data_IF_879698224383
#
_entry.id   IF_879698224383
#
_cell.length_a   1.000
_cell.length_b   1.000
_cell.length_c   1.000
_cell.angle_alpha   90.00
_cell.angle_beta   90.00
_cell.angle_gamma   90.00
#
_symmetry.space_group_name_H-M   'P 1'
#
loop_
_entity.id
_entity.type
_entity.pdbx_description
1 polymer ?
#
# COMPACT_ATOMS: atom_id res chain seq x y z
N UNK A 1 69.86 9.71 -9.37
CA UNK A 1 68.16 9.93 -9.23
C UNK A 1 67.47 9.24 -7.90
N UNK A 2 67.23 9.70 -6.51
CA UNK A 2 66.71 9.45 -5.50
C UNK A 2 64.79 9.43 -5.61
N UNK A 3 64.98 8.25 -4.79
CA UNK A 3 63.06 8.23 -4.26
C UNK A 3 62.79 7.33 -3.51
N UNK A 4 62.47 7.44 -2.76
CA UNK A 4 61.86 6.47 -1.67
C UNK A 4 60.30 6.30 -2.12
N UNK A 5 60.35 5.27 -1.63
CA UNK A 5 58.59 4.82 -1.68
C UNK A 5 58.65 4.61 0.26
N UNK A 6 57.82 5.76 0.21
CA UNK A 6 57.54 5.96 1.91
C UNK A 6 56.03 4.53 1.91
N UNK A 7 56.28 3.44 3.22
CA UNK A 7 55.25 3.20 3.94
C UNK A 7 54.56 4.37 4.91
N UNK A 8 53.10 4.13 4.16
CA UNK A 8 52.80 4.99 5.12
C UNK A 8 51.05 3.72 5.67
N UNK A 9 51.42 3.28 6.80
CA UNK A 9 49.91 2.88 7.66
C UNK A 9 48.81 3.90 7.36
N UNK A 10 47.71 2.55 7.40
CA UNK A 10 46.28 3.44 7.85
C UNK A 10 45.53 2.45 8.32
N UNK A 11 45.86 1.82 9.44
CA UNK A 11 45.29 2.50 10.78
C UNK A 11 43.77 1.95 10.73
N UNK A 12 43.30 0.90 10.78
CA UNK A 12 41.36 0.22 10.98
C UNK A 12 41.11 1.21 12.02
N UNK A 13 40.20 1.94 12.32
CA UNK A 13 39.36 2.15 13.49
C UNK A 13 38.52 1.06 14.16
N UNK A 14 39.08 1.02 15.35
CA UNK A 14 37.90 0.02 16.52
C UNK A 14 37.12 0.56 17.02
N UNK A 15 36.00 0.13 16.33
CA UNK A 15 34.00 0.59 16.86
C UNK A 15 33.36 0.78 16.05
N UNK A 16 32.09 0.31 16.32
CA UNK A 16 30.85 0.27 15.90
C UNK A 16 29.97 -1.13 16.76
N UNK A 17 29.39 -0.69 17.98
CA UNK A 17 28.79 -1.16 18.49
C UNK A 17 27.59 -2.79 18.17
N UNK A 18 27.85 -3.25 18.46
CA UNK A 18 26.76 -4.47 18.22
C UNK A 18 25.89 -4.05 19.57
N UNK A 19 24.98 -3.74 19.57
CA UNK A 19 24.20 -3.22 20.49
C UNK A 19 22.97 -4.54 20.39
N UNK A 20 22.75 -5.47 21.49
CA UNK A 20 22.26 -6.16 21.59
C UNK A 20 21.12 -5.99 21.32
N UNK A 21 20.63 -6.28 20.37
CA UNK A 21 19.21 -5.98 19.65
C UNK A 21 18.41 -7.19 20.30
N UNK A 22 17.50 -6.99 21.65
CA UNK A 22 16.64 -7.80 21.81
C UNK A 22 16.04 -8.20 21.14
N UNK A 23 15.64 -9.98 21.27
CA UNK A 23 15.06 -10.76 20.40
C UNK A 23 13.60 -10.39 20.91
N UNK A 24 12.76 -9.55 20.14
CA UNK A 24 11.83 -9.65 20.70
C UNK A 24 10.64 -10.99 20.39
N UNK A 25 10.35 -10.93 21.54
CA UNK A 25 9.15 -12.94 21.64
C UNK A 25 8.28 -12.31 20.14
N UNK A 26 9.00 -12.80 18.89
CA UNK A 26 8.01 -13.44 18.16
C UNK A 26 7.30 -14.90 18.97
N UNK A 27 6.28 -14.17 19.56
CA UNK A 27 5.04 -15.06 19.79
C UNK A 27 3.93 -15.58 18.93
N UNK A 28 3.91 -16.47 18.50
CA UNK A 28 2.62 -17.51 17.77
C UNK A 28 3.36 -17.62 15.71
N UNK A 29 3.56 -18.73 15.75
CA UNK A 29 3.67 -19.20 14.61
C UNK A 29 2.39 -19.45 13.69
N UNK A 30 0.95 -18.88 14.23
CA UNK A 30 -0.28 -19.34 13.18
C UNK A 30 0.08 -19.41 11.59
N UNK A 31 0.02 -20.04 11.04
CA UNK A 31 -0.03 -19.99 9.42
C UNK A 31 -1.02 -19.28 9.00
N UNK A 32 -0.81 -18.02 9.12
CA UNK A 32 -1.20 -16.79 8.83
C UNK A 32 -1.66 -16.69 7.49
N UNK A 33 -2.74 -16.59 6.98
CA UNK A 33 -3.23 -16.33 5.82
C UNK A 33 -2.00 -15.62 4.91
N UNK A 34 -1.58 -15.74 3.73
CA UNK A 34 -0.42 -15.34 3.16
C UNK A 34 -0.59 -13.65 2.56
N UNK A 35 -1.85 -13.19 3.01
CA UNK A 35 -1.81 -11.25 2.81
C UNK A 35 -1.66 -10.91 4.57
N UNK A 36 -1.39 -11.60 5.82
CA UNK A 36 -1.18 -11.35 7.06
C UNK A 36 0.54 -11.96 7.18
N UNK A 37 1.22 -12.42 6.15
CA UNK A 37 2.21 -13.19 6.51
C UNK A 37 3.31 -12.02 6.51
N UNK A 38 4.84 -12.00 7.45
CA UNK A 38 5.38 -11.11 7.03
C UNK A 38 6.25 -11.03 5.39
N UNK A 39 6.43 -12.09 4.90
CA UNK A 39 6.56 -12.03 3.41
C UNK A 39 5.64 -12.38 2.44
N UNK A 40 4.63 -12.71 2.82
CA UNK A 40 3.41 -13.49 1.97
C UNK A 40 2.90 -12.08 1.22
N UNK A 41 2.75 -11.17 2.20
CA UNK A 41 1.78 -10.12 2.18
C UNK A 41 2.70 -8.89 1.25
N UNK A 42 4.10 -9.04 1.46
CA UNK A 42 4.88 -8.29 0.69
C UNK A 42 5.25 -8.85 -1.30
N UNK A 43 4.98 -10.19 -0.79
CA UNK A 43 5.13 -11.01 -2.68
C UNK A 43 3.84 -10.94 -2.96
N UNK A 44 2.62 -10.70 -2.63
CA UNK A 44 1.23 -10.17 -3.48
C UNK A 44 1.33 -8.57 -3.32
N UNK A 45 1.78 -8.08 -2.51
CA UNK A 45 1.92 -6.56 -3.15
C UNK A 45 2.76 -6.22 -4.50
N UNK A 46 4.25 -6.99 -4.40
CA UNK A 46 5.39 -6.59 -5.73
C UNK A 46 4.44 -7.33 -6.73
N UNK A 47 4.07 -8.41 -6.71
CA UNK A 47 3.34 -9.09 -7.68
C UNK A 47 2.11 -7.98 -8.29
N UNK A 48 1.03 -7.70 -7.86
CA UNK A 48 -0.25 -6.80 -7.87
C UNK A 48 0.84 -5.52 -8.53
N UNK A 49 1.28 -4.86 -7.84
CA UNK A 49 2.10 -3.57 -8.32
C UNK A 49 2.68 -4.09 -9.79
N UNK A 50 3.48 -4.82 -10.06
CA UNK A 50 3.93 -5.23 -11.11
C UNK A 50 3.29 -5.49 -12.50
N UNK A 51 1.85 -6.37 -12.28
CA UNK A 51 0.65 -6.03 -13.08
C UNK A 51 0.15 -4.89 -13.17
N UNK A 52 -0.19 -3.73 -12.15
CA UNK A 52 0.12 -2.21 -13.01
C UNK A 52 0.73 -1.62 -13.75
N UNK A 53 1.88 -2.21 -13.63
CA UNK A 53 2.98 -1.35 -14.14
C UNK A 53 3.26 -1.93 -15.66
N UNK A 54 2.71 -3.08 -15.84
CA UNK A 54 3.15 -3.52 -17.33
C UNK A 54 1.62 -3.05 -18.34
N UNK A 55 0.92 -2.11 -17.94
CA UNK A 55 -0.03 -1.11 -18.50
C UNK A 55 -1.93 -1.48 -18.58
N UNK A 56 -1.81 -3.06 -17.81
CA UNK A 56 -2.65 -3.16 -17.33
C UNK A 56 -3.85 -3.34 -18.26
N UNK A 57 -3.79 -3.20 -19.47
CA UNK A 57 -5.06 -3.23 -20.61
C UNK A 57 -4.77 -4.70 -21.10
N UNK A 58 -5.53 -5.49 -20.54
CA UNK A 58 -6.16 -6.98 -21.37
C UNK A 58 -5.14 -8.21 -21.08
N UNK A 59 -4.07 -8.23 -20.66
CA UNK A 59 -3.20 -9.30 -20.29
C UNK A 59 -3.98 -9.69 -19.23
N UNK A 60 -5.17 -11.25 -19.72
CA UNK A 60 -5.65 -12.18 -19.02
C UNK A 60 -4.57 -13.48 -19.09
N UNK A 61 -4.07 -13.84 -17.89
CA UNK A 61 -5.02 -13.72 -16.89
C UNK A 61 -4.47 -12.57 -15.49
N UNK A 62 -5.12 -11.83 -15.07
CA UNK A 62 -4.66 -10.77 -14.23
C UNK A 62 -4.77 -11.44 -12.71
N UNK A 63 -3.70 -11.40 -12.33
CA UNK A 63 -3.64 -11.75 -11.07
C UNK A 63 -4.90 -11.10 -9.94
N UNK A 64 -4.97 -9.54 -10.04
CA UNK A 64 -5.43 -8.49 -9.07
C UNK A 64 -6.99 -9.26 -9.23
N UNK A 65 -7.06 -9.54 -10.33
CA UNK A 65 -8.63 -9.57 -10.85
C UNK A 65 -8.93 -10.92 -10.20
N UNK A 66 -7.98 -12.12 -10.21
CA UNK A 66 -8.31 -13.48 -9.80
C UNK A 66 -8.61 -13.31 -7.94
N UNK A 67 -7.28 -12.46 -7.30
CA UNK A 67 -7.69 -12.58 -6.07
C UNK A 67 -9.02 -11.52 -5.52
N UNK A 68 -9.76 -10.34 -6.89
CA UNK A 68 -11.06 -9.80 -5.94
C UNK A 68 -12.13 -10.54 -6.26
N UNK A 69 -11.39 -11.75 -7.49
CA UNK A 69 -12.80 -12.94 -7.67
C UNK A 69 -13.11 -14.31 -6.26
N UNK A 70 -11.90 -14.50 -6.49
CA UNK A 70 -11.57 -15.22 -5.23
C UNK A 70 -11.86 -14.62 -3.30
N UNK A 71 -11.58 -13.57 -3.26
CA UNK A 71 -12.03 -12.51 -1.90
C UNK A 71 -12.19 -11.92 -1.99
N UNK A 72 -13.02 -11.41 -2.79
CA UNK A 72 -13.76 -10.32 -2.76
C UNK A 72 -14.55 -9.68 -1.37
N UNK A 73 -15.64 -10.64 -0.77
CA UNK A 73 -16.12 -10.48 0.29
C UNK A 73 -15.05 -10.55 1.54
N UNK A 74 -13.91 -11.12 1.67
CA UNK A 74 -12.96 -10.91 2.50
C UNK A 74 -11.76 -9.81 2.26
N UNK A 75 -11.81 -8.96 1.39
CA UNK A 75 -11.03 -7.98 1.24
C UNK A 75 -11.44 -6.84 2.30
N UNK A 76 -12.53 -6.62 3.26
CA UNK A 76 -12.48 -5.74 3.86
C UNK A 76 -12.02 -6.30 5.42
N UNK A 77 -11.63 -7.55 5.43
CA UNK A 77 -11.34 -8.08 6.54
C UNK A 77 -9.70 -7.99 6.18
N UNK A 78 -9.39 -7.90 4.95
CA UNK A 78 -7.79 -7.80 5.08
C UNK A 78 -7.31 -6.51 5.62
N UNK A 79 -8.60 -5.97 5.04
CA UNK A 79 -7.92 -3.97 5.61
C UNK A 79 -8.09 -4.27 7.50
N UNK A 80 -8.17 -4.97 8.18
CA UNK A 80 -8.17 -5.02 9.27
C UNK A 80 -6.83 -5.39 9.95
N UNK A 81 -5.72 -5.32 8.71
CA UNK A 81 -3.89 -5.69 9.45
C UNK A 81 -3.89 -4.55 8.62
N UNK A 82 -2.23 -4.39 8.85
CA UNK A 82 -1.51 -3.37 8.65
C UNK A 82 -0.70 -4.07 7.21
N UNK A 83 -0.70 -5.15 7.26
CA UNK A 83 0.40 -5.93 6.04
C UNK A 83 -1.55 -6.08 5.02
N UNK A 84 -2.20 -7.10 5.35
CA UNK A 84 -3.52 -6.82 4.37
C UNK A 84 -3.78 -5.60 3.73
N UNK A 85 -4.21 -4.62 4.46
CA UNK A 85 -4.61 -3.35 3.73
C UNK A 85 -3.21 -2.87 2.76
N UNK A 86 -2.17 -3.26 2.77
CA UNK A 86 -1.43 -3.18 1.58
C UNK A 86 -1.46 -3.31 0.63
N UNK A 87 -1.83 -4.97 1.00
CA UNK A 87 -2.47 -5.99 -0.29
C UNK A 87 -3.48 -5.13 -0.95
N UNK A 88 -4.81 -4.78 -0.46
CA UNK A 88 -5.94 -4.30 -0.85
C UNK A 88 -5.30 -2.65 -1.22
N UNK A 89 -4.60 -1.90 -0.64
CA UNK A 89 -4.01 -1.02 -1.08
C UNK A 89 -3.26 -1.17 -2.76
N UNK A 90 -2.92 -2.10 -2.92
CA UNK A 90 -1.84 -2.66 -4.14
C UNK A 90 -2.88 -2.87 -5.58
N UNK A 91 -3.97 -3.27 -4.91
CA UNK A 91 -5.45 -3.82 -6.07
C UNK A 91 -5.76 -2.55 -6.34
N UNK A 92 -5.90 -1.53 -5.56
CA UNK A 92 -6.45 -0.28 -6.00
C UNK A 92 -5.93 0.40 -7.21
N UNK A 93 -4.29 0.14 -7.09
CA UNK A 93 -3.49 0.33 -7.72
C UNK A 93 -3.69 -0.13 -9.63
N UNK A 94 -4.15 -1.33 -9.81
CA UNK A 94 -4.77 -1.73 -10.65
C UNK A 94 -5.92 -1.45 -11.28
N UNK A 95 -5.89 -1.11 -12.42
CA UNK A 95 -7.42 -0.10 -13.19
C UNK A 95 -8.09 -1.26 -13.25
N UNK A 96 -8.37 -2.15 -13.48
CA UNK A 96 -9.04 -3.15 -14.15
C UNK A 96 -9.86 -3.57 -12.61
N UNK A 97 -9.55 -3.66 -10.94
CA UNK A 97 -9.64 -4.32 -9.76
C UNK A 97 -10.13 -2.79 -9.18
N UNK A 98 -9.65 -1.61 -9.62
CA UNK A 98 -9.64 -0.32 -8.71
C UNK A 98 -11.46 0.02 -8.75
N UNK A 99 -12.11 -0.32 -9.27
CA UNK A 99 -13.82 0.83 -9.06
C UNK A 99 -14.18 -0.72 -8.21
N UNK A 100 -13.83 -1.96 -8.19
CA UNK A 100 -14.59 -3.06 -7.60
C UNK A 100 -14.02 -3.36 -6.19
N UNK A 101 -12.65 -2.90 -5.95
CA UNK A 101 -12.48 -2.97 -4.21
C UNK A 101 -12.90 -1.68 -3.41
N UNK A 102 -12.92 -0.37 -4.59
CA UNK A 102 -13.61 0.84 -4.00
C UNK A 102 -14.80 0.72 -3.30
N UNK A 103 -15.61 0.10 -4.34
CA UNK A 103 -17.16 0.12 -3.92
C UNK A 103 -17.84 -0.80 -3.20
N UNK A 104 -16.48 -1.61 -2.73
CA UNK A 104 -16.47 -2.81 -2.08
C UNK A 104 -15.90 -2.14 -0.20
N UNK A 105 -15.03 -0.99 -0.58
CA UNK A 105 -14.41 -0.48 1.13
C UNK A 105 -15.02 1.05 1.18
N UNK A 106 -16.06 1.55 0.21
CA UNK A 106 -17.02 2.63 0.44
C UNK A 106 -17.71 2.79 1.97
N UNK A 107 -18.33 1.89 1.91
CA UNK A 107 -19.01 1.59 3.07
C UNK A 107 -18.38 2.14 4.58
N UNK A 108 -17.56 0.79 4.35
CA UNK A 108 -16.39 0.60 5.57
C UNK A 108 -14.89 2.02 5.78
N UNK A 109 -15.43 2.96 4.69
CA UNK A 109 -14.18 3.91 4.79
C UNK A 109 -14.33 4.66 5.91
N UNK A 110 -15.32 4.72 6.28
CA UNK A 110 -15.23 5.67 7.74
C UNK A 110 -14.69 5.19 8.98
N UNK A 111 -15.13 3.32 9.48
CA UNK A 111 -13.89 3.01 10.39
C UNK A 111 -12.70 2.81 9.89
N UNK A 112 -12.91 2.57 8.44
CA UNK A 112 -10.69 2.57 7.95
C UNK A 112 -10.20 3.51 8.21
N UNK A 113 -10.99 5.05 8.16
CA UNK A 113 -10.46 5.85 8.56
C UNK A 113 -10.15 6.35 10.03
N UNK A 114 -10.75 5.94 10.75
CA UNK A 114 -10.77 5.61 12.57
C UNK A 114 -9.49 5.42 12.42
N UNK A 115 -8.93 4.40 11.86
CA UNK A 115 -7.50 3.64 12.39
C UNK A 115 -6.84 4.11 11.56
N UNK A 116 -6.69 5.16 11.30
CA UNK A 116 -5.30 5.37 10.14
C UNK A 116 -4.26 5.45 11.23
N UNK A 117 -4.29 6.36 12.28
CA UNK A 117 -3.48 6.57 12.65
C UNK A 117 -2.60 5.63 13.57
N UNK A 118 -2.83 4.02 13.60
CA UNK A 118 -2.33 3.09 14.39
C UNK A 118 -1.36 2.34 12.93
N UNK A 119 -1.37 2.40 11.80
CA UNK A 119 -1.33 1.97 10.46
C UNK A 119 -1.30 2.54 8.79
N UNK A 120 0.18 2.58 8.88
CA UNK A 120 0.40 3.25 7.36
C UNK A 120 0.01 2.23 5.84
N UNK A 121 -0.12 1.38 6.23
CA UNK A 121 -1.06 0.56 4.69
C UNK A 121 -2.76 0.91 4.92
N UNK A 122 -3.17 1.36 5.89
CA UNK A 122 -4.84 1.55 5.60
C UNK A 122 -4.62 3.31 5.62
N UNK A 123 -3.72 3.93 6.22
CA UNK A 123 -3.60 5.17 5.65
C UNK A 123 -3.54 5.66 4.19
N UNK A 124 -2.42 5.02 3.62
CA UNK A 124 -2.54 4.99 2.21
C UNK A 124 -3.93 3.96 1.60
N UNK A 125 -4.41 3.15 2.10
CA UNK A 125 -5.56 2.41 1.87
C UNK A 125 -6.68 3.76 1.01
N UNK A 126 -7.27 4.62 2.56
CA UNK A 126 -8.00 5.52 3.23
C UNK A 126 -7.76 6.86 2.06
N UNK A 127 -6.66 7.27 1.52
CA UNK A 127 -5.78 7.92 0.59
C UNK A 127 -6.15 7.74 -1.00
N UNK A 128 -5.80 6.09 -1.11
CA UNK A 128 -6.10 5.77 -2.69
C UNK A 128 -8.03 5.90 -2.85
N UNK A 129 -8.57 5.44 -1.64
CA UNK A 129 -10.15 5.70 -1.91
C UNK A 129 -10.58 7.04 -1.94
N UNK A 130 -9.96 7.84 -1.08
CA UNK A 130 -10.43 9.45 -1.17
C UNK A 130 -10.47 10.07 -2.68
N UNK A 131 -9.06 10.13 -3.18
CA UNK A 131 -8.90 11.06 -4.03
C UNK A 131 -9.36 10.58 -5.18
N UNK A 132 -10.55 9.82 -5.25
CA UNK A 132 -11.64 9.16 -6.52
C UNK A 132 -12.68 9.87 -6.02
N UNK A 133 -13.09 10.29 -4.48
CA UNK A 133 -14.46 10.62 -4.11
C UNK A 133 -14.71 12.24 -4.18
N UNK A 134 -13.77 13.17 -5.07
CA UNK A 134 -13.78 14.33 -4.96
C UNK A 134 -13.75 15.13 -6.49
N UNK A 135 -14.74 13.73 -7.62
CA UNK A 135 -15.13 14.21 -9.08
C UNK A 135 -16.49 14.20 -8.86
N UNK A 136 -17.51 14.88 -8.21
CA UNK A 136 -18.71 15.75 -8.53
C UNK A 136 -19.28 16.40 -7.20
N UNK A 137 -18.86 17.75 -7.24
CA UNK A 137 -19.54 18.50 -6.64
C UNK A 137 -19.90 19.20 -8.11
N UNK A 138 -21.33 19.53 -7.86
CA UNK A 138 -21.76 19.92 -8.88
C UNK A 138 -21.69 21.60 -9.42
N UNK A 139 -21.46 21.53 -10.60
CA UNK A 139 -21.45 22.85 -10.98
C UNK A 139 -23.42 23.18 -10.71
N UNK A 140 -23.83 24.35 -10.11
CA UNK A 140 -24.52 24.57 -10.06
C UNK A 140 -24.95 26.02 -10.66
N UNK A 141 -24.51 26.37 -11.92
CA UNK A 141 -24.90 27.28 -12.92
C UNK A 141 -26.05 28.29 -12.44
N UNK A 142 -25.73 29.19 -11.58
CA UNK A 142 -26.99 29.93 -10.51
C UNK A 142 -26.85 30.87 -12.40
N UNK A 143 -27.89 30.55 -13.33
CA UNK A 143 -28.42 31.53 -14.53
C UNK A 143 -29.17 32.82 -13.63
N UNK A 144 -28.56 33.89 -13.31
CA UNK A 144 -29.18 34.93 -13.97
C UNK A 144 -30.64 35.69 -13.20
N UNK A 145 -30.75 37.10 -12.72
CA UNK A 145 -31.71 37.15 -12.71
C UNK A 145 -31.37 38.97 -13.04
N UNK A 146 -31.07 39.84 -13.82
CA UNK A 146 -31.75 41.28 -14.38
C UNK A 146 -31.93 42.21 -13.39
N UNK A 147 -31.92 43.47 -13.23
CA UNK A 147 -33.02 44.63 -13.05
C UNK A 147 -31.64 45.72 -12.74
N UNK A 148 -31.60 46.46 -14.09
CA UNK A 148 -32.21 47.95 -14.11
C UNK A 148 -32.83 48.73 -12.93
N UNK A 149 -32.02 50.30 -12.78
CA UNK A 149 -32.77 50.73 -11.50
C UNK A 149 -31.89 52.01 -11.50
#
# INVERSE_FOLDING_TARGET
LASAVAEAAMSAPPGAAVEDGEQGEDKDGGSGKVHDHTVGHLTLKKLVLLEAKDGGEQALPSLAGAICESFGPELEAWCTTNRGAFVVWALTQVPSTREAVQGLLAEHLKDLSKRTKSSKGITLLVAALKEDGSGGVEEEEQKGKKGTG
#
